data_IF_085848548398
#
_entry.id   IF_085848548398
#
_cell.length_a   1.000
_cell.length_b   1.000
_cell.length_c   1.000
_cell.angle_alpha   90.00
_cell.angle_beta   90.00
_cell.angle_gamma   90.00
#
_symmetry.space_group_name_H-M   'P 1'
#
loop_
_entity.id
_entity.type
_entity.pdbx_description
1 polymer ?
#
# COMPACT_ATOMS: atom_id res chain seq x y z
N UNK A 1 23.48 5.80 -17.93
CA UNK A 1 22.03 5.67 -17.98
C UNK A 1 21.34 5.88 -19.51
N UNK A 2 20.77 4.33 -19.41
CA UNK A 2 20.36 4.52 -20.56
C UNK A 2 18.98 4.59 -20.68
N UNK A 3 18.98 6.07 -21.64
CA UNK A 3 17.35 6.28 -21.83
C UNK A 3 16.96 5.53 -23.09
N UNK A 4 15.68 4.91 -22.69
CA UNK A 4 14.36 5.06 -23.12
C UNK A 4 14.05 5.88 -23.86
N UNK A 5 13.99 5.47 -25.49
CA UNK A 5 13.27 7.17 -26.03
C UNK A 5 13.07 8.25 -25.55
N UNK A 6 14.60 8.87 -25.43
CA UNK A 6 15.05 9.84 -25.32
C UNK A 6 13.67 10.64 -23.75
N UNK A 7 13.01 9.76 -23.01
CA UNK A 7 12.63 10.21 -21.64
C UNK A 7 13.15 9.75 -20.63
N UNK A 8 13.22 10.89 -19.69
CA UNK A 8 13.36 10.75 -18.49
C UNK A 8 12.81 9.47 -18.01
N UNK A 9 13.56 8.15 -17.42
CA UNK A 9 13.60 7.15 -16.75
C UNK A 9 13.34 7.35 -14.67
N UNK A 10 12.21 7.82 -13.96
CA UNK A 10 12.33 8.08 -12.85
C UNK A 10 13.27 7.35 -12.09
N UNK A 11 14.05 7.52 -11.59
CA UNK A 11 14.49 6.40 -10.92
C UNK A 11 14.27 5.45 -10.25
N UNK A 12 13.89 4.37 -9.73
CA UNK A 12 13.17 3.16 -9.42
C UNK A 12 13.69 3.93 -7.48
N UNK A 13 13.22 4.08 -6.79
CA UNK A 13 12.88 3.85 -5.21
C UNK A 13 13.42 2.39 -4.56
N UNK A 14 12.73 1.25 -5.79
CA UNK A 14 13.23 -0.08 -5.44
C UNK A 14 14.12 -0.79 -5.53
N UNK A 15 14.11 -1.49 -4.40
CA UNK A 15 15.98 -2.36 -4.38
C UNK A 15 15.96 -3.02 -5.22
N UNK A 16 17.04 -3.20 -6.03
CA UNK A 16 17.36 -3.56 -7.40
C UNK A 16 17.21 -5.27 -7.24
N UNK A 17 17.38 -5.84 -6.12
CA UNK A 17 17.86 -7.26 -6.07
C UNK A 17 16.92 -8.52 -5.26
N UNK A 18 15.25 -7.34 -5.27
CA UNK A 18 14.55 -7.71 -4.25
C UNK A 18 12.93 -8.16 -5.31
N UNK A 19 12.81 -9.13 -5.02
CA UNK A 19 11.14 -9.78 -5.90
C UNK A 19 10.31 -8.91 -4.75
N UNK A 20 9.54 -8.14 -5.66
CA UNK A 20 8.21 -7.86 -4.70
C UNK A 20 7.25 -8.78 -5.01
N UNK A 21 7.33 -10.19 -5.34
CA UNK A 21 6.66 -11.09 -5.39
C UNK A 21 6.65 -12.22 -4.34
N UNK A 22 8.06 -12.02 -3.75
CA UNK A 22 8.52 -12.84 -2.06
C UNK A 22 7.19 -13.05 -1.14
N UNK A 23 7.02 -13.85 -0.81
CA UNK A 23 6.68 -13.73 0.54
C UNK A 23 6.56 -12.89 1.57
N UNK A 24 6.52 -11.71 2.04
CA UNK A 24 6.62 -10.63 2.72
C UNK A 24 5.86 -9.63 3.66
N UNK A 25 6.00 -9.00 3.90
CA UNK A 25 5.48 -7.79 4.45
C UNK A 25 5.77 -6.42 3.69
N UNK A 26 4.49 -5.83 3.16
CA UNK A 26 4.87 -4.32 2.45
C UNK A 26 3.96 -3.41 3.29
N UNK A 27 5.10 -2.19 3.71
CA UNK A 27 4.24 -0.58 4.02
C UNK A 27 4.13 -0.28 3.03
N UNK A 28 2.78 0.21 2.57
CA UNK A 28 3.00 0.95 1.18
C UNK A 28 1.81 2.33 1.52
N UNK A 29 2.77 3.49 0.59
CA UNK A 29 1.98 4.50 0.90
C UNK A 29 1.17 4.99 -0.46
N UNK A 30 0.11 5.51 -0.80
CA UNK A 30 -0.92 5.71 -2.46
C UNK A 30 -1.03 6.97 -2.19
N UNK A 31 -1.06 8.05 -3.28
CA UNK A 31 -1.01 9.48 -2.88
C UNK A 31 -2.03 9.44 -4.18
N UNK A 32 -3.22 10.54 -3.57
CA UNK A 32 -4.25 11.34 -4.86
C UNK A 32 -3.05 11.95 -5.64
N UNK A 33 -3.20 12.25 -6.75
CA UNK A 33 -2.99 13.61 -7.43
C UNK A 33 -2.86 15.29 -7.27
N UNK A 34 -1.71 15.51 -7.55
CA UNK A 34 -0.93 16.65 -6.31
C UNK A 34 -1.11 16.57 -4.86
N UNK A 35 -1.46 15.58 -4.13
CA UNK A 35 -2.17 15.23 -3.07
C UNK A 35 -3.14 15.98 -2.26
N UNK A 36 -4.03 16.02 -3.75
CA UNK A 36 -5.63 16.95 -3.17
C UNK A 36 -6.35 15.81 -2.48
N UNK A 37 -6.83 16.20 -1.30
CA UNK A 37 -7.83 16.38 -0.17
C UNK A 37 -8.72 15.86 -0.73
N UNK A 38 -9.10 14.42 -1.68
CA UNK A 38 -10.39 13.69 -2.36
C UNK A 38 -11.15 13.03 -1.32
N UNK A 39 -10.39 12.17 -0.61
CA UNK A 39 -10.87 11.02 0.42
C UNK A 39 -11.67 11.64 1.81
N UNK A 40 -11.88 12.69 1.79
CA UNK A 40 -12.47 13.06 3.49
C UNK A 40 -11.36 13.96 3.93
N UNK A 41 -11.63 14.20 5.17
CA UNK A 41 -10.90 15.05 6.14
C UNK A 41 -10.78 14.59 7.48
N UNK A 42 -10.12 15.53 8.27
CA UNK A 42 -9.57 15.01 9.53
C UNK A 42 -10.22 15.95 10.92
N UNK A 43 -11.13 15.44 11.27
CA UNK A 43 -11.99 16.06 12.39
C UNK A 43 -11.84 15.45 13.55
N UNK A 44 -11.67 16.03 14.88
CA UNK A 44 -11.88 15.88 16.25
C UNK A 44 -10.31 14.25 16.21
N UNK A 45 -9.87 14.41 15.39
CA UNK A 45 -8.21 13.50 15.29
C UNK A 45 -8.75 11.99 15.03
N UNK A 46 -9.89 12.34 13.75
CA UNK A 46 -10.72 10.80 13.40
C UNK A 46 -10.84 11.21 11.42
N UNK A 47 -10.60 10.20 10.83
CA UNK A 47 -10.96 10.36 9.54
C UNK A 47 -12.37 10.38 9.12
N UNK A 48 -12.89 11.68 8.64
CA UNK A 48 -14.39 11.42 8.26
C UNK A 48 -14.25 11.11 6.84
N UNK A 49 -14.33 10.25 5.96
CA UNK A 49 -14.18 9.42 4.47
C UNK A 49 -15.20 10.44 4.04
N UNK A 50 -15.18 10.97 2.44
CA UNK A 50 -15.62 11.25 1.65
C UNK A 50 -16.35 9.84 0.61
N UNK A 51 -17.17 10.16 -0.07
CA UNK A 51 -17.70 9.17 -1.09
C UNK A 51 -16.76 8.18 -1.55
N UNK A 52 -15.21 9.01 -2.11
CA UNK A 52 -14.01 8.37 -2.96
C UNK A 52 -13.45 7.84 -1.87
N UNK A 53 -13.44 8.07 -0.48
CA UNK A 53 -12.93 7.60 0.85
C UNK A 53 -12.97 6.34 0.60
N UNK A 54 -14.40 6.32 0.97
CA UNK A 54 -15.49 5.27 1.01
C UNK A 54 -15.20 3.73 0.08
N UNK A 55 -15.34 4.41 -1.41
CA UNK A 55 -15.08 3.73 -2.32
C UNK A 55 -13.27 3.39 -2.09
N UNK A 56 -12.10 3.66 -1.85
CA UNK A 56 -11.03 3.50 -1.42
C UNK A 56 -10.83 2.63 -0.77
N UNK A 57 -11.82 2.35 0.86
CA UNK A 57 -11.72 1.53 1.57
C UNK A 57 -12.00 0.08 1.10
N UNK A 58 -13.51 0.58 0.52
CA UNK A 58 -13.86 -1.05 -0.20
C UNK A 58 -13.07 -1.86 -0.69
N UNK A 59 -12.46 -0.84 -1.54
CA UNK A 59 -11.26 -1.89 -2.82
C UNK A 59 -9.97 -2.09 -2.14
N UNK A 60 -9.76 -1.51 -0.92
CA UNK A 60 -8.57 -2.20 -0.55
C UNK A 60 -8.88 -3.45 0.35
N UNK A 61 -10.23 -3.12 1.05
CA UNK A 61 -10.62 -4.50 1.68
C UNK A 61 -10.81 -5.77 0.92
N UNK A 62 -11.38 -5.38 -0.54
CA UNK A 62 -11.45 -6.47 -1.45
C UNK A 62 -9.57 -6.99 -2.33
N UNK A 63 -8.79 -6.75 -1.44
CA UNK A 63 -7.71 -7.27 -2.07
C UNK A 63 -7.84 -8.73 -2.12
N UNK A 64 -7.72 -9.35 -0.63
CA UNK A 64 -7.92 -10.48 -0.62
C UNK A 64 -8.41 -10.99 -1.22
N UNK A 65 -9.72 -10.84 -1.67
CA UNK A 65 -10.21 -11.62 -2.48
C UNK A 65 -10.09 -12.08 -4.01
N UNK A 66 -9.38 -10.89 -4.68
CA UNK A 66 -9.06 -10.90 -5.87
C UNK A 66 -7.69 -11.46 -5.50
N UNK A 67 -6.75 -11.71 -4.49
CA UNK A 67 -5.43 -12.18 -4.56
C UNK A 67 -5.80 -13.07 -3.38
N UNK A 68 -6.33 -14.21 -3.40
CA UNK A 68 -5.67 -15.57 -2.19
C UNK A 68 -4.90 -15.53 -1.55
N UNK A 69 -3.70 -15.29 -2.26
CA UNK A 69 -2.18 -15.11 -1.48
C UNK A 69 -1.81 -13.82 -0.90
N UNK A 70 -2.91 -12.81 -0.55
CA UNK A 70 -2.76 -11.50 0.33
C UNK A 70 -3.37 -11.95 1.57
N UNK A 71 -2.97 -11.08 2.30
CA UNK A 71 -3.11 -10.61 3.56
C UNK A 71 -3.19 -9.20 3.84
N UNK A 72 -4.24 -8.92 4.26
CA UNK A 72 -4.34 -7.46 4.34
C UNK A 72 -3.72 -7.16 6.36
N UNK A 73 -3.04 -6.11 7.01
CA UNK A 73 -3.03 -5.96 8.55
C UNK A 73 -3.44 -4.09 8.24
N UNK A 74 -3.26 -3.24 9.57
CA UNK A 74 -4.14 -2.20 9.45
C UNK A 74 -3.88 -1.45 8.24
N UNK A 75 -4.73 -0.48 8.16
CA UNK A 75 -4.75 0.51 6.94
C UNK A 75 -5.18 1.54 7.54
N UNK A 76 -5.45 2.82 7.04
CA UNK A 76 -5.66 4.25 7.06
C UNK A 76 -5.70 5.24 5.98
N UNK A 77 -7.20 5.08 5.87
CA UNK A 77 -7.41 6.00 4.84
C UNK A 77 -7.12 7.71 4.96
N UNK A 78 -6.47 8.59 5.06
CA UNK A 78 -5.94 10.10 5.19
C UNK A 78 -6.88 10.70 3.91
N UNK A 79 -6.98 12.39 4.12
CA UNK A 79 -7.40 13.10 3.06
C UNK A 79 -6.83 12.78 1.85
N UNK A 80 -5.67 12.76 1.44
CA UNK A 80 -4.95 12.92 0.40
C UNK A 80 -4.33 11.64 0.05
N UNK A 81 -4.02 10.60 1.13
CA UNK A 81 -3.32 9.12 0.57
C UNK A 81 -3.79 7.74 1.67
N UNK A 82 -3.06 6.51 1.33
CA UNK A 82 -2.96 5.36 2.01
C UNK A 82 -2.31 5.10 2.65
N UNK A 83 -2.08 4.77 3.97
CA UNK A 83 -1.11 3.58 4.20
C UNK A 83 -1.89 2.76 4.33
N UNK A 84 -1.00 1.41 4.76
CA UNK A 84 -1.72 0.27 5.14
C UNK A 84 -0.41 -0.94 4.26
N UNK A 85 -0.23 -2.17 5.27
CA UNK A 85 0.55 -3.34 5.48
C UNK A 85 -0.17 -4.43 4.54
N UNK A 86 0.54 -3.98 3.81
CA UNK A 86 0.01 -5.86 2.53
C UNK A 86 0.97 -6.99 2.49
N UNK A 87 0.60 -8.01 3.33
CA UNK A 87 1.44 -9.05 3.32
C UNK A 87 0.93 -10.26 2.15
N UNK A 88 2.41 -10.67 1.31
CA UNK A 88 2.44 -11.97 0.20
C UNK A 88 2.79 -13.11 1.41
N UNK A 89 1.46 -13.70 1.05
CA UNK A 89 1.81 -15.22 1.90
C UNK A 89 1.31 -16.29 0.56
N UNK A 90 2.03 -16.79 -0.04
CA UNK A 90 1.65 -17.78 -1.08
C UNK A 90 1.90 -19.34 -0.04
N UNK A 91 2.68 -19.50 0.83
CA UNK A 91 2.99 -20.84 1.33
C UNK A 91 2.15 -20.70 2.70
N UNK A 92 1.39 -20.00 3.32
CA UNK A 92 0.97 -20.19 4.57
C UNK A 92 1.89 -19.58 5.69
N UNK A 93 3.19 -19.33 5.81
CA UNK A 93 4.55 -18.91 6.29
C UNK A 93 4.40 -17.91 7.73
N UNK A 94 3.16 -18.37 8.68
CA UNK A 94 3.15 -17.45 9.60
C UNK A 94 2.67 -16.23 10.03
N UNK A 95 1.39 -15.96 9.42
CA UNK A 95 0.68 -14.66 9.64
C UNK A 95 -0.36 -15.33 10.62
N UNK A 96 -0.25 -15.06 11.68
CA UNK A 96 -2.03 -14.86 12.49
C UNK A 96 -3.19 -14.05 12.22
N UNK A 97 -4.34 -14.06 11.95
CA UNK A 97 -5.54 -12.94 11.48
C UNK A 97 -5.81 -12.92 13.42
N UNK A 98 -5.84 -11.97 13.72
CA UNK A 98 -6.26 -11.69 15.11
C UNK A 98 -7.20 -10.24 14.84
N UNK A 99 -8.53 -10.76 15.09
CA UNK A 99 -9.67 -9.61 14.73
C UNK A 99 -9.64 -8.90 16.14
N UNK A 100 -9.76 -7.47 16.19
CA UNK A 100 -9.80 -6.38 17.07
C UNK A 100 -10.50 -5.30 17.17
N UNK A 101 -10.79 -4.34 18.07
CA UNK A 101 -11.88 -3.44 17.64
C UNK A 101 -11.55 -2.61 16.94
N UNK A 102 -10.05 -2.59 16.80
CA UNK A 102 -9.92 -1.01 15.42
C UNK A 102 -9.32 -2.09 14.02
N UNK A 103 -10.39 -3.26 13.84
CA UNK A 103 -10.28 -4.19 12.75
C UNK A 103 -9.26 -5.26 12.96
N UNK A 104 -9.11 -5.82 11.33
CA UNK A 104 -7.94 -6.77 11.57
C UNK A 104 -6.51 -6.55 11.44
N UNK A 105 -5.77 -6.98 12.66
CA UNK A 105 -4.34 -7.13 12.39
C UNK A 105 -3.47 -8.33 12.83
N UNK A 106 -2.71 -8.33 12.08
CA UNK A 106 -1.80 -9.49 11.75
C UNK A 106 -0.89 -9.33 12.97
N UNK A 107 -0.68 -10.74 13.69
CA UNK A 107 0.12 -11.15 14.69
C UNK A 107 1.51 -11.99 13.89
N UNK A 108 2.46 -11.22 14.02
CA UNK A 108 4.03 -12.40 13.50
C UNK A 108 4.40 -13.09 14.40
N UNK A 109 4.10 -14.29 13.94
CA UNK A 109 4.59 -15.51 15.38
C UNK A 109 6.06 -15.79 15.43
N UNK A 110 6.96 -15.73 13.98
CA UNK A 110 8.25 -16.40 13.55
C UNK A 110 8.72 -14.64 14.06
N UNK A 111 9.93 -15.08 14.18
CA UNK A 111 10.92 -14.35 15.13
C UNK A 111 11.75 -14.03 13.81
N UNK A 112 12.17 -14.76 12.21
CA UNK A 112 11.97 -13.89 11.06
C UNK A 112 11.60 -14.55 9.63
N UNK A 113 10.92 -12.62 9.76
CA UNK A 113 10.08 -12.61 8.31
C UNK A 113 11.42 -13.14 7.31
N UNK A 114 11.19 -14.28 6.64
CA UNK A 114 12.12 -14.88 5.56
C UNK A 114 12.89 -14.19 5.03
N UNK A 115 14.57 -14.52 5.29
CA UNK A 115 16.03 -13.94 4.58
C UNK A 115 16.15 -14.64 3.56
N UNK A 116 15.62 -13.93 2.23
CA UNK A 116 15.48 -14.63 0.76
C UNK A 116 17.07 -13.98 0.76
N UNK A 117 17.99 -14.93 0.55
CA UNK A 117 19.33 -15.27 0.45
C UNK A 117 19.55 -15.14 -1.16
N UNK A 118 18.56 -15.47 -2.14
CA UNK A 118 18.76 -16.00 -3.01
C UNK A 118 18.09 -14.16 -4.29
N UNK A 119 19.20 -13.67 -4.96
CA UNK A 119 19.29 -12.32 -5.49
C UNK A 119 17.37 -12.47 -6.45
N UNK A 120 16.71 -11.76 -6.01
CA UNK A 120 15.83 -11.17 -6.66
C UNK A 120 15.78 -10.60 -8.14
N UNK A 121 16.05 -11.83 -9.18
CA UNK A 121 16.12 -11.33 -10.92
C UNK A 121 15.51 -9.96 -10.97
N UNK A 122 16.40 -9.35 -12.06
CA UNK A 122 15.34 -8.51 -12.43
C UNK A 122 14.35 -9.74 -13.67
N UNK A 123 13.08 -9.14 -14.09
CA UNK A 123 12.41 -10.25 -14.48
C UNK A 123 13.07 -10.22 -15.90
N UNK A 124 13.85 -10.09 -16.21
CA UNK A 124 14.56 -10.23 -17.70
C UNK A 124 13.30 -9.69 -19.18
N UNK A 125 13.09 -10.27 -20.10
CA UNK A 125 11.91 -10.50 -20.75
C UNK A 125 10.38 -10.65 -20.49
N UNK A 126 10.69 -11.11 -19.20
CA UNK A 126 9.02 -11.60 -18.89
C UNK A 126 8.48 -9.94 -17.88
N UNK A 127 7.23 -10.09 -18.52
CA UNK A 127 6.74 -8.85 -18.03
C UNK A 127 6.28 -8.96 -16.54
N UNK A 128 6.70 -8.02 -15.84
CA UNK A 128 6.88 -7.96 -14.08
C UNK A 128 5.10 -7.61 -13.77
N UNK A 129 3.93 -7.98 -14.63
CA UNK A 129 2.72 -7.65 -14.49
C UNK A 129 1.88 -8.63 -14.67
N UNK A 130 2.37 -9.80 -15.35
CA UNK A 130 2.05 -11.09 -15.14
C UNK A 130 2.26 -11.65 -13.84
N UNK A 131 3.03 -11.74 -13.08
CA UNK A 131 3.65 -12.03 -12.30
C UNK A 131 2.74 -11.51 -10.54
N UNK A 132 2.52 -12.75 -9.02
CA UNK A 132 1.87 -12.39 -8.74
C UNK A 132 2.63 -11.58 -7.62
N UNK A 133 2.35 -10.21 -7.26
CA UNK A 133 3.92 -9.45 -6.83
C UNK A 133 2.58 -8.20 -6.62
N UNK A 134 3.51 -7.40 -5.46
CA UNK A 134 2.57 -5.84 -5.02
C UNK A 134 2.67 -5.12 -6.21
N UNK A 135 3.37 -4.70 -6.87
CA UNK A 135 2.93 -3.79 -8.16
C UNK A 135 1.27 -4.72 -8.82
N UNK A 136 1.61 -5.62 -9.01
CA UNK A 136 0.24 -5.62 -9.42
C UNK A 136 -1.15 -5.52 -8.90
N UNK A 137 -0.96 -6.21 -7.54
CA UNK A 137 -1.75 -5.92 -6.42
C UNK A 137 -2.35 -4.00 -6.28
N UNK A 138 -1.63 -3.50 -6.13
CA UNK A 138 -1.38 -2.06 -6.07
C UNK A 138 -2.03 -1.33 -7.55
N UNK A 139 -2.43 -2.02 -8.97
CA UNK A 139 -2.17 -1.56 -9.69
C UNK A 139 -3.65 -2.04 -9.86
N UNK A 140 -4.13 -2.97 -9.45
CA UNK A 140 -5.63 -3.54 -9.14
C UNK A 140 -6.63 -2.72 -8.51
N UNK A 141 -6.11 -2.47 -7.52
CA UNK A 141 -6.27 -1.54 -6.55
C UNK A 141 -6.63 -0.10 -6.57
N UNK A 142 -5.71 0.47 -7.53
CA UNK A 142 -5.24 1.78 -7.93
C UNK A 142 -6.69 1.71 -9.06
N UNK A 143 -6.88 1.03 -10.36
CA UNK A 143 -7.64 0.77 -11.48
C UNK A 143 -9.16 0.85 -11.06
N UNK A 144 -9.19 -0.53 -10.06
CA UNK A 144 -10.61 -0.36 -9.58
C UNK A 144 -11.22 0.78 -8.83
N UNK A 145 -10.21 1.46 -8.26
CA UNK A 145 -10.92 2.90 -7.63
C UNK A 145 -11.12 3.65 -8.31
N UNK A 146 -10.38 3.87 -9.49
CA UNK A 146 -10.50 4.86 -10.39
C UNK A 146 -11.78 4.46 -10.99
N UNK A 147 -11.99 3.58 -11.80
CA UNK A 147 -13.22 2.90 -12.12
C UNK A 147 -14.31 3.54 -12.05
N UNK A 148 -14.62 3.10 -10.41
CA UNK A 148 -15.53 3.71 -9.52
C UNK A 148 -15.74 5.12 -9.22
N UNK A 149 -14.70 5.49 -8.67
CA UNK A 149 -14.58 6.99 -8.81
C UNK A 149 -14.84 7.79 -9.56
N UNK A 150 -14.88 7.42 -10.96
CA UNK A 150 -14.80 8.25 -12.38
C UNK A 150 -16.46 8.26 -12.58
N UNK A 151 -17.27 7.40 -11.81
CA UNK A 151 -18.25 7.68 -12.37
C UNK A 151 -18.82 9.16 -11.60
N UNK A 152 -18.57 9.93 -10.53
CA UNK A 152 -19.02 10.77 -9.82
C UNK A 152 -17.52 11.67 -9.98
N UNK A 153 -16.83 11.51 -9.71
CA UNK A 153 -15.51 12.42 -10.00
C UNK A 153 -14.70 11.98 -11.31
N UNK A 154 -14.99 12.36 -12.65
CA UNK A 154 -14.34 12.47 -13.91
C UNK A 154 -12.61 12.40 -13.98
N UNK A 155 -12.46 13.96 -12.58
CA UNK A 155 -10.65 14.42 -12.98
C UNK A 155 -10.05 13.12 -11.67
N UNK A 156 -10.93 12.15 -11.17
CA UNK A 156 -9.89 11.72 -10.11
C UNK A 156 -9.19 11.02 -10.53
N UNK A 157 -7.82 11.14 -10.28
CA UNK A 157 -6.14 10.49 -10.09
C UNK A 157 -5.60 9.79 -8.99
N UNK A 158 -5.00 9.36 -9.35
CA UNK A 158 -3.74 9.01 -8.31
C UNK A 158 -2.42 9.49 -8.60
N UNK A 159 -1.69 9.73 -7.99
CA UNK A 159 -0.36 10.20 -7.97
C UNK A 159 0.88 9.00 -9.00
N UNK A 160 1.56 9.48 -9.84
CA UNK A 160 2.29 7.77 -10.44
C UNK A 160 2.99 7.59 -9.57
N UNK A 161 3.28 5.90 -9.57
CA UNK A 161 3.71 5.64 -8.57
C UNK A 161 3.10 5.14 -7.14
N UNK A 162 4.01 4.52 -6.01
CA UNK A 162 3.67 4.15 -4.82
C UNK A 162 4.97 4.25 -3.96
N UNK A 163 4.95 4.84 -2.74
CA UNK A 163 6.11 4.26 -1.69
C UNK A 163 5.98 2.92 -1.19
N UNK A 164 7.14 2.27 -1.28
CA UNK A 164 6.57 0.72 -0.43
C UNK A 164 8.51 0.35 0.76
N UNK A 165 8.26 0.28 1.36
CA UNK A 165 8.94 -0.34 2.26
C UNK A 165 8.78 -2.14 2.66
N UNK A 166 9.98 -2.61 2.71
CA UNK A 166 9.84 -4.46 3.22
C UNK A 166 10.25 -3.91 4.37
N UNK A 167 8.64 -4.73 5.44
CA UNK A 167 9.02 -4.72 6.55
C UNK A 167 9.93 -6.31 7.19
N UNK A 168 11.24 -6.00 7.66
CA UNK A 168 12.25 -7.42 7.87
C UNK A 168 11.87 -8.02 9.32
N UNK A 169 11.06 -7.60 9.97
CA UNK A 169 11.37 -7.85 11.32
C UNK A 169 10.02 -7.27 12.05
N UNK A 170 9.74 -8.50 12.93
CA UNK A 170 8.38 -8.04 14.59
C UNK A 170 8.48 -6.60 14.80
N UNK A 171 9.46 -6.24 15.42
CA UNK A 171 9.75 -4.49 15.65
C UNK A 171 9.11 -3.51 14.77
N UNK A 172 9.93 -3.90 13.68
CA UNK A 172 9.60 -2.62 12.47
C UNK A 172 7.98 -2.40 12.30
N UNK A 173 7.31 -4.49 12.17
CA UNK A 173 6.38 -4.70 11.73
C UNK A 173 5.19 -3.68 13.24
N UNK A 174 5.48 -3.97 14.11
CA UNK A 174 4.13 -3.06 15.08
C UNK A 174 4.75 -1.40 15.32
N UNK A 175 5.90 -1.20 14.73
CA UNK A 175 5.75 -0.03 15.17
C UNK A 175 5.37 0.50 13.52
N UNK A 176 5.21 0.16 12.74
CA UNK A 176 4.62 0.52 11.60
C UNK A 176 2.97 0.39 11.92
N UNK A 177 2.57 -0.67 12.44
CA UNK A 177 1.28 -0.44 12.56
C UNK A 177 0.73 0.50 13.38
N UNK A 178 1.59 0.83 14.79
CA UNK A 178 1.58 2.24 15.14
C UNK A 178 1.68 3.51 14.92
N UNK A 179 2.39 3.64 13.77
CA UNK A 179 2.37 4.78 12.73
C UNK A 179 0.85 4.98 12.05
N UNK A 180 0.73 3.76 11.63
CA UNK A 180 -0.48 3.24 10.46
C UNK A 180 -1.88 3.96 11.40
N UNK A 181 -1.99 3.25 12.35
CA UNK A 181 -3.42 3.48 13.40
C UNK A 181 -3.23 5.11 13.95
N UNK A 182 -2.12 5.67 14.23
CA UNK A 182 -2.17 7.20 14.97
C UNK A 182 -1.96 8.05 14.07
N UNK A 183 -1.76 7.84 12.62
CA UNK A 183 -1.70 8.57 11.60
C UNK A 183 -2.40 9.87 12.09
N UNK A 184 -3.98 9.26 11.75
CA UNK A 184 -4.98 10.62 12.17
C UNK A 184 -5.06 11.37 13.13
N UNK A 185 -4.18 11.43 14.01
CA UNK A 185 -4.42 11.70 15.42
C UNK A 185 -3.09 12.98 15.17
N UNK A 186 -1.79 12.13 14.32
CA UNK A 186 -1.15 12.87 13.84
C UNK A 186 -1.02 13.80 12.20
N UNK A 187 -2.29 13.88 12.01
CA UNK A 187 -2.05 14.55 10.65
C UNK A 187 -1.30 15.90 10.25
N UNK A 188 -1.89 16.98 10.80
CA UNK A 188 -0.66 17.83 10.67
C UNK A 188 0.71 17.52 11.18
N UNK A 189 1.13 16.89 11.44
CA UNK A 189 2.52 16.50 11.80
C UNK A 189 3.12 15.63 10.29
N UNK A 190 2.35 15.39 9.55
CA UNK A 190 2.56 14.10 8.27
C UNK A 190 3.17 14.72 7.58
N UNK A 191 4.40 14.19 6.95
CA UNK A 191 5.15 14.77 5.94
C UNK A 191 4.48 14.91 4.50
N UNK A 192 2.75 14.43 4.20
CA UNK A 192 2.41 14.21 3.04
C UNK A 192 1.19 14.93 3.60
N UNK A 193 0.88 15.81 4.76
CA UNK A 193 0.41 17.01 5.03
C UNK A 193 0.43 17.70 3.85
N UNK A 194 -1.31 18.94 3.55
CA UNK A 194 -1.00 19.65 2.71
C UNK A 194 -2.25 20.89 3.64
N UNK A 195 -2.38 22.14 3.36
CA UNK A 195 -3.52 22.67 3.31
C UNK A 195 -4.61 22.44 2.58
N UNK A 196 -5.77 22.06 2.75
CA UNK A 196 -7.29 21.90 2.51
C UNK A 196 -6.89 23.40 1.56
N UNK A 197 -7.60 23.19 0.05
CA UNK A 197 -7.77 24.01 -0.89
C UNK A 197 -9.08 24.82 -0.91
#
# INVERSE_FOLDING_TARGET
MTRFKNKYRSETVRLPYWDYGWDSAYFVTICTKNKEHLFGEIKNQEMICSDLGIIAKKYWEEIPNRFPFVLLDVFVIMPNHIHGIIVIDKEGAGYNVVQTAGGTQLVVETQEMSNHTQPGGFAGNKNPLLNNNLSRIVRWFKGRTTFEARKNNPLFAWQPNYYEHIIRNKKSFVNIQHYIINNPIHWNKDKLYTQPK
#
